data_IF_813435956302
#
_entry.id   IF_813435956302
#
_cell.length_a   1.000
_cell.length_b   1.000
_cell.length_c   1.000
_cell.angle_alpha   90.00
_cell.angle_beta   90.00
_cell.angle_gamma   90.00
#
_symmetry.space_group_name_H-M   'P 1'
#
loop_
_entity.id
_entity.type
_entity.pdbx_description
1 polymer ?
#
# COMPACT_ATOMS: atom_id res chain seq x y z
N UNK A 1 -7.25 -1.36 37.60
CA UNK A 1 -7.43 -2.36 36.80
C UNK A 1 -7.36 -1.67 34.89
N UNK A 2 -8.57 -0.85 35.16
CA UNK A 2 -9.20 -0.65 33.83
C UNK A 2 -8.15 0.48 33.15
N UNK A 3 -7.55 1.45 33.80
CA UNK A 3 -6.57 2.69 33.67
C UNK A 3 -4.97 2.01 32.97
N UNK A 4 -4.70 0.94 33.94
CA UNK A 4 -3.65 -0.15 33.79
C UNK A 4 -3.97 -1.21 32.19
N UNK A 5 -5.05 -1.52 31.95
CA UNK A 5 -5.41 -2.16 30.91
C UNK A 5 -5.55 -1.57 29.23
N UNK A 6 -5.54 -0.41 29.95
CA UNK A 6 -5.79 1.03 28.80
C UNK A 6 -4.81 1.51 28.69
N UNK A 7 -3.58 1.35 29.20
CA UNK A 7 -1.97 1.89 29.20
C UNK A 7 -1.88 0.88 28.26
N UNK A 8 -1.87 -0.29 28.79
CA UNK A 8 -1.24 -1.90 28.42
C UNK A 8 -1.95 -1.76 26.41
N UNK A 9 -3.17 -1.77 26.43
CA UNK A 9 -3.74 -1.48 24.93
C UNK A 9 -2.96 -0.47 24.36
N UNK A 10 -3.14 0.77 24.83
CA UNK A 10 -2.77 1.58 24.23
C UNK A 10 -0.82 1.50 23.61
N UNK A 11 -0.44 1.10 24.58
CA UNK A 11 1.17 0.80 24.16
C UNK A 11 1.11 -0.14 23.47
N UNK A 12 0.29 -1.52 23.53
CA UNK A 12 0.73 -2.64 22.13
C UNK A 12 0.40 -2.23 21.00
N UNK A 13 -0.89 -1.38 20.87
CA UNK A 13 -1.47 -0.48 19.30
C UNK A 13 -0.29 -0.14 18.76
N UNK A 14 0.00 0.83 19.50
CA UNK A 14 1.02 2.02 18.95
C UNK A 14 2.38 1.30 18.68
N UNK A 15 2.98 0.31 19.65
CA UNK A 15 3.84 -0.37 19.26
C UNK A 15 4.47 -1.14 18.12
N UNK A 16 3.52 -1.45 17.54
CA UNK A 16 3.41 -1.90 15.84
C UNK A 16 3.51 -1.46 15.13
N UNK A 17 3.78 0.38 15.22
CA UNK A 17 4.08 1.13 13.86
C UNK A 17 5.51 1.79 14.15
N UNK A 18 6.45 0.68 13.61
CA UNK A 18 7.53 0.96 13.65
C UNK A 18 8.19 0.27 13.01
N UNK A 19 9.87 0.10 12.96
CA UNK A 19 10.70 -1.33 13.09
C UNK A 19 10.69 -1.66 14.00
N UNK A 20 10.87 -3.37 14.11
CA UNK A 20 10.88 -3.89 15.45
C UNK A 20 11.86 -3.84 16.50
N UNK A 21 11.67 -3.60 17.73
CA UNK A 21 12.70 -3.84 18.60
C UNK A 21 14.00 -4.97 17.66
N UNK A 22 15.15 -4.67 17.85
CA UNK A 22 16.46 -5.18 17.32
C UNK A 22 16.86 -4.80 15.70
N UNK A 23 16.04 -4.01 15.18
CA UNK A 23 16.18 -3.98 14.08
C UNK A 23 16.82 -2.49 13.64
N UNK A 24 15.91 -1.88 14.57
CA UNK A 24 16.42 -0.04 14.65
C UNK A 24 17.43 0.66 14.00
N UNK A 25 18.85 -0.24 13.95
CA UNK A 25 19.47 -0.05 13.16
C UNK A 25 19.91 -0.13 11.68
N UNK A 26 18.55 -1.19 10.86
CA UNK A 26 18.90 -1.60 9.89
C UNK A 26 17.87 -0.51 8.72
N UNK A 27 18.44 -0.56 7.63
CA UNK A 27 17.27 0.36 6.75
C UNK A 27 16.77 -0.54 6.06
N UNK A 28 15.02 -0.32 6.26
CA UNK A 28 14.08 -0.84 5.50
C UNK A 28 13.98 -1.68 4.65
N UNK A 29 14.03 -2.42 3.68
CA UNK A 29 13.46 -2.51 2.09
C UNK A 29 12.08 -1.77 2.36
N UNK A 30 11.33 -1.05 1.36
CA UNK A 30 10.40 -0.22 1.16
C UNK A 30 10.13 -1.33 -0.22
N UNK A 31 8.53 -1.81 0.07
CA UNK A 31 7.92 -2.05 -0.76
C UNK A 31 5.86 -1.11 -1.07
N UNK A 32 6.03 -1.15 -2.26
CA UNK A 32 4.69 -0.20 -2.37
C UNK A 32 4.10 -1.86 -2.62
N UNK A 33 3.07 -1.45 -1.68
CA UNK A 33 1.76 -3.26 -2.08
C UNK A 33 0.37 -2.21 -2.33
N UNK A 34 0.07 -2.09 -3.77
CA UNK A 34 -1.50 -1.79 -4.40
C UNK A 34 -2.16 -2.86 -4.09
N UNK A 35 -3.73 -2.56 -5.00
CA UNK A 35 -4.39 -3.32 -4.73
C UNK A 35 -5.65 -2.33 -6.27
N UNK A 36 -5.98 -3.48 -7.00
CA UNK A 36 -6.76 -3.27 -7.91
C UNK A 36 -8.11 -4.44 -8.09
N UNK A 37 -8.75 -4.43 -8.62
CA UNK A 37 -9.99 -5.27 -8.93
C UNK A 37 -9.31 -6.85 -9.11
N UNK A 38 -9.57 -7.24 -7.64
CA UNK A 38 -9.41 -8.68 -7.02
C UNK A 38 -8.11 -8.94 -7.23
N UNK A 39 -6.83 -7.90 -6.89
CA UNK A 39 -5.02 -8.07 -7.23
C UNK A 39 -4.58 -7.70 -6.03
N UNK A 40 -3.35 -7.84 -5.89
CA UNK A 40 -2.47 -7.47 -5.50
C UNK A 40 -1.00 -7.09 -6.12
N UNK A 41 -0.62 -6.20 -6.02
CA UNK A 41 0.46 -5.69 -6.72
C UNK A 41 1.76 -5.16 -6.19
N UNK A 42 2.99 -5.40 -5.77
CA UNK A 42 4.23 -4.91 -5.11
C UNK A 42 5.40 -4.44 -5.89
N UNK A 43 5.54 -3.30 -5.78
CA UNK A 43 6.44 -2.63 -6.79
C UNK A 43 7.63 -2.93 -5.63
N UNK A 44 8.81 -2.86 -5.96
CA UNK A 44 10.03 -2.80 -5.42
C UNK A 44 11.45 -1.82 -5.53
N UNK A 45 11.16 -0.50 -5.38
CA UNK A 45 11.55 1.18 -6.14
C UNK A 45 13.30 0.87 -6.03
N UNK A 46 13.74 0.18 -5.37
CA UNK A 46 15.25 -0.28 -4.79
C UNK A 46 15.47 -0.74 -5.73
N UNK A 47 14.91 -2.50 -6.01
CA UNK A 47 15.00 -3.17 -7.36
C UNK A 47 14.76 -2.72 -8.46
N UNK A 48 13.84 -1.91 -8.47
CA UNK A 48 13.08 -1.77 -9.94
C UNK A 48 12.37 -2.86 -10.77
N UNK A 49 11.47 -3.32 -9.66
CA UNK A 49 10.80 -4.61 -10.06
C UNK A 49 9.60 -4.35 -9.94
N UNK A 50 8.20 -4.96 -10.30
CA UNK A 50 7.03 -5.24 -10.09
C UNK A 50 6.78 -6.74 -9.90
N UNK A 51 5.93 -7.24 -8.79
CA UNK A 51 5.32 -8.45 -8.82
C UNK A 51 3.26 -8.41 -8.32
N UNK A 52 3.11 -9.24 -9.07
CA UNK A 52 1.30 -9.09 -8.85
C UNK A 52 1.04 -10.61 -8.09
N UNK A 53 0.23 -10.73 -6.77
CA UNK A 53 -0.04 -11.74 -6.72
C UNK A 53 1.14 -13.05 -5.53
N UNK A 54 1.88 -11.91 -6.30
CA UNK A 54 3.14 -12.87 -4.89
C UNK A 54 4.06 -11.73 -4.07
N UNK A 55 4.69 -11.43 -3.19
CA UNK A 55 5.82 -10.91 -2.59
C UNK A 55 7.04 -11.47 -1.80
N UNK A 56 8.51 -11.56 -2.32
CA UNK A 56 9.41 -11.81 -1.93
C UNK A 56 10.00 -11.16 -1.06
N UNK A 57 10.67 -11.27 0.12
CA UNK A 57 11.22 -10.56 0.97
C UNK A 57 12.33 -10.88 2.04
N UNK A 58 13.66 -10.33 2.08
CA UNK A 58 15.07 -10.65 2.76
C UNK A 58 14.18 -11.25 3.99
N UNK A 59 14.82 -12.29 4.57
CA UNK A 59 15.15 -12.32 6.00
C UNK A 59 15.76 -11.39 6.87
N UNK A 60 16.02 -11.38 8.21
CA UNK A 60 16.57 -10.26 9.72
C UNK A 60 16.27 -8.94 8.45
N UNK A 61 15.84 -8.43 7.27
CA UNK A 61 15.83 -6.91 6.99
C UNK A 61 14.32 -6.52 7.41
N UNK A 62 14.10 -5.36 8.28
CA UNK A 62 12.75 -4.60 7.85
C UNK A 62 12.62 -4.86 6.69
N UNK A 63 11.34 -4.75 7.01
CA UNK A 63 9.90 -4.40 5.35
C UNK A 63 8.59 -3.52 5.49
N UNK A 64 9.39 -2.55 4.85
CA UNK A 64 8.30 -1.42 4.81
C UNK A 64 7.18 -1.22 4.03
N UNK A 65 5.83 -2.17 4.12
CA UNK A 65 4.90 -2.16 3.29
C UNK A 65 4.53 -0.95 3.35
N UNK A 66 4.54 -0.08 2.09
CA UNK A 66 3.52 1.17 1.53
C UNK A 66 1.86 0.73 0.92
N UNK A 67 1.04 0.79 1.48
CA UNK A 67 -0.20 0.52 1.35
C UNK A 67 -1.21 1.64 0.43
N UNK A 68 -1.48 1.12 -0.66
CA UNK A 68 -3.18 1.76 -1.16
C UNK A 68 -3.42 1.25 -1.81
N UNK A 69 -4.59 1.71 -2.60
CA UNK A 69 -5.77 1.06 -3.70
C UNK A 69 -5.98 1.41 -4.64
N UNK A 70 -6.51 1.69 -5.98
CA UNK A 70 -6.49 1.79 -7.30
C UNK A 70 -8.05 1.33 -7.55
N UNK A 71 -8.71 1.00 -6.19
CA UNK A 71 -10.28 0.78 -6.35
C UNK A 71 -10.92 1.18 -4.71
N UNK A 72 -11.90 -0.09 -3.77
CA UNK A 72 -12.33 -0.30 -2.89
C UNK A 72 -11.25 -0.30 -1.48
N UNK A 73 -11.32 -0.08 -0.60
CA UNK A 73 -10.97 -0.48 0.53
C UNK A 73 -9.91 -1.61 0.48
N UNK A 74 -9.00 -1.82 0.89
CA UNK A 74 -8.45 -3.30 1.23
C UNK A 74 -7.89 -3.18 2.37
N UNK A 75 -7.68 -4.80 3.11
CA UNK A 75 -7.30 -5.06 4.10
C UNK A 75 -6.00 -5.67 4.08
N UNK A 76 -4.25 -5.20 3.78
CA UNK A 76 -3.54 -6.27 3.90
C UNK A 76 -3.09 -6.63 5.11
N UNK A 77 -3.10 -8.37 5.12
CA UNK A 77 -2.69 -8.95 6.04
C UNK A 77 -2.24 -10.32 6.30
N UNK A 78 -0.99 -10.25 6.55
CA UNK A 78 0.31 -11.83 6.55
C UNK A 78 -0.29 -12.26 8.39
N UNK A 79 -1.09 -13.70 8.31
CA UNK A 79 -1.43 -13.49 9.66
C UNK A 79 -0.40 -13.87 10.54
N UNK A 80 1.08 -14.72 9.77
CA UNK A 80 2.32 -15.03 10.32
C UNK A 80 2.93 -13.58 10.86
N UNK A 81 3.49 -12.92 9.70
CA UNK A 81 4.38 -11.80 10.37
C UNK A 81 3.32 -10.30 11.01
N UNK A 82 2.13 -10.75 11.43
CA UNK A 82 1.39 -9.78 12.34
C UNK A 82 0.09 -9.18 12.19
N UNK A 83 -0.04 -8.02 12.58
CA UNK A 83 -1.64 -6.97 12.14
C UNK A 83 -1.56 -6.62 11.06
N UNK A 84 -3.29 -6.11 10.45
CA UNK A 84 -3.67 -5.99 9.41
C UNK A 84 -3.44 -4.30 9.36
N UNK A 85 -3.34 -3.70 7.85
CA UNK A 85 -3.62 -2.22 7.61
C UNK A 85 -4.02 -1.89 6.53
N UNK A 86 -5.15 -0.86 6.47
CA UNK A 86 -6.11 -1.04 5.30
C UNK A 86 -4.92 -0.22 4.16
N UNK A 87 -5.55 -0.57 2.85
CA UNK A 87 -5.25 0.49 1.57
C UNK A 87 -6.39 1.13 1.47
N UNK A 88 -5.95 2.26 0.83
CA UNK A 88 -7.31 3.52 0.39
C UNK A 88 -6.73 3.43 -0.40
N UNK A 89 -7.89 4.53 -1.52
CA UNK A 89 -7.19 5.17 -2.98
C UNK A 89 -6.58 6.72 -2.32
N UNK A 90 -6.58 7.42 -1.39
CA UNK A 90 -6.62 8.53 -1.63
C UNK A 90 -5.46 8.83 -0.33
N UNK A 91 -5.03 7.96 -0.03
CA UNK A 91 -3.85 7.95 1.21
C UNK A 91 -3.11 7.10 1.09
N UNK A 92 -1.62 7.23 1.31
CA UNK A 92 -0.29 5.88 1.85
C UNK A 92 -0.77 5.54 3.10
N UNK A 93 -0.80 4.20 3.58
CA UNK A 93 -0.49 3.82 4.76
C UNK A 93 0.63 3.25 5.08
N UNK A 94 1.49 2.95 6.06
CA UNK A 94 2.58 1.83 6.37
C UNK A 94 2.40 0.77 7.62
N UNK A 95 3.17 -0.13 6.98
CA UNK A 95 3.34 -1.10 8.30
C UNK A 95 4.65 -1.84 8.09
N UNK A 96 5.32 -1.82 8.76
CA UNK A 96 6.82 -2.95 8.85
C UNK A 96 6.51 -4.30 9.41
N UNK A 97 7.15 -5.03 9.13
CA UNK A 97 7.44 -6.71 9.67
C UNK A 97 9.25 -7.31 9.07
N UNK A 98 9.47 -8.13 9.80
CA UNK A 98 10.41 -8.64 10.13
C UNK A 98 10.22 -9.95 9.75
N UNK A 99 11.01 -10.90 9.04
CA UNK A 99 10.86 -12.16 8.74
C UNK A 99 11.85 -12.87 9.38
N UNK A 100 11.90 -13.61 10.59
CA UNK A 100 12.83 -14.64 11.33
C UNK A 100 13.63 -15.39 10.31
N UNK A 101 12.43 -16.27 9.66
CA UNK A 101 13.03 -17.38 9.20
C UNK A 101 12.23 -17.58 7.69
N UNK A 102 13.02 -18.42 6.63
CA UNK A 102 12.73 -18.51 5.71
C UNK A 102 11.12 -19.56 5.29
N UNK A 103 10.27 -19.05 4.86
CA UNK A 103 9.10 -19.67 4.80
C UNK A 103 7.63 -18.94 3.80
N UNK A 104 6.93 -19.66 3.13
CA UNK A 104 5.88 -19.67 2.65
C UNK A 104 4.83 -19.41 3.50
N UNK A 105 4.30 -18.16 3.49
CA UNK A 105 2.83 -17.64 4.19
C UNK A 105 2.38 -16.86 3.13
N UNK A 106 0.77 -17.39 3.58
CA UNK A 106 -0.40 -16.05 2.73
C UNK A 106 -0.44 -15.04 3.25
N UNK A 107 -0.40 -14.55 2.69
CA UNK A 107 -1.34 -13.20 2.49
C UNK A 107 -2.23 -12.82 2.19
N UNK A 108 -3.50 -12.13 2.82
CA UNK A 108 -5.02 -11.86 1.97
C UNK A 108 -5.34 -10.28 2.09
N UNK A 109 -6.25 -10.38 1.76
CA UNK A 109 -7.69 -9.22 2.03
C UNK A 109 -8.49 -9.84 2.84
N UNK A 110 -8.37 -8.48 4.16
CA UNK A 110 -9.60 -9.29 5.54
C UNK A 110 -10.33 -8.61 5.42
N UNK A 111 -10.75 -7.60 4.18
CA UNK A 111 -12.08 -6.61 4.28
C UNK A 111 -12.62 -6.44 3.31
N UNK A 112 -13.64 -7.27 3.70
CA UNK A 112 -14.83 -6.90 2.22
C UNK A 112 -15.01 -5.53 1.49
N UNK A 113 -14.46 -6.21 0.09
CA UNK A 113 -14.16 -4.91 -0.93
C UNK A 113 -14.99 -5.43 -2.56
N UNK A 114 -15.86 -5.91 -2.20
CA UNK A 114 -16.38 -6.73 -3.44
C UNK A 114 -16.50 -8.42 -3.85
N UNK A 115 -16.96 -8.50 -5.19
CA UNK A 115 -17.48 -9.94 -5.16
C UNK A 115 -16.35 -10.61 -5.38
N UNK A 116 -15.05 -10.50 -5.62
CA UNK A 116 -13.87 -10.97 -5.90
C UNK A 116 -12.86 -11.15 -4.36
N UNK A 117 -13.58 -10.66 -3.60
CA UNK A 117 -12.50 -9.89 -2.61
C UNK A 117 -11.99 -11.49 -1.66
N UNK A 118 -12.50 -12.43 -1.66
CA UNK A 118 -11.98 -13.41 -1.25
C UNK A 118 -11.18 -14.49 -1.98
N UNK A 119 -10.87 -14.11 -3.34
CA UNK A 119 -9.73 -14.58 -4.18
C UNK A 119 -8.69 -13.43 -4.20
N UNK A 120 -8.45 -12.39 -3.51
CA UNK A 120 -7.52 -11.78 -2.86
C UNK A 120 -6.36 -12.45 -2.05
N UNK A 121 -5.68 -13.12 -2.73
CA UNK A 121 -4.68 -13.71 -1.74
C UNK A 121 -3.43 -13.83 -2.57
N UNK A 122 -2.40 -13.88 -1.68
CA UNK A 122 -1.34 -13.50 -2.32
C UNK A 122 0.01 -14.37 -1.51
N UNK A 123 0.95 -14.93 -2.43
CA UNK A 123 2.07 -15.56 -1.34
C UNK A 123 3.18 -14.55 -0.78
N UNK A 124 3.31 -14.97 0.03
CA UNK A 124 4.85 -13.63 0.83
C UNK A 124 6.05 -15.36 1.02
N UNK A 125 6.86 -14.97 0.01
CA UNK A 125 7.82 -16.14 0.43
C UNK A 125 9.06 -15.07 1.30
N UNK A 126 9.22 -15.70 2.42
CA UNK A 126 10.49 -14.71 2.94
C UNK A 126 11.78 -16.24 2.59
N UNK A 127 12.73 -15.17 2.02
CA UNK A 127 14.15 -15.87 2.11
C UNK A 127 15.19 -15.38 2.59
N UNK A 128 16.49 -16.02 2.33
CA UNK A 128 17.73 -15.62 3.02
C UNK A 128 18.00 -14.54 2.27
N UNK A 129 19.08 -13.92 2.84
CA UNK A 129 19.35 -12.55 1.46
C UNK A 129 20.00 -12.72 0.59
N UNK A 130 20.95 -13.79 0.52
CA UNK A 130 21.63 -14.46 -0.49
C UNK A 130 20.67 -14.83 -2.04
N UNK A 131 19.82 -15.51 -1.57
CA UNK A 131 18.37 -16.32 -2.57
C UNK A 131 17.43 -14.89 -2.81
N UNK A 132 17.13 -14.08 -2.15
CA UNK A 132 16.63 -12.91 -2.54
C UNK A 132 17.52 -12.11 -3.72
N UNK A 133 18.83 -11.33 -4.06
CA UNK A 133 19.56 -11.29 -4.79
C UNK A 133 19.65 -11.96 -5.53
N UNK A 134 19.48 -13.28 -5.27
CA UNK A 134 19.75 -13.96 -6.84
C UNK A 134 18.31 -13.78 -7.44
N UNK A 135 16.93 -14.10 -7.11
CA UNK A 135 15.90 -13.80 -7.42
C UNK A 135 15.65 -12.23 -8.05
N UNK A 136 16.20 -11.32 -7.58
CA UNK A 136 16.53 -10.15 -7.77
C UNK A 136 17.01 -10.13 -9.36
N UNK A 137 18.25 -10.36 -9.39
CA UNK A 137 18.97 -10.92 -10.85
C UNK A 137 17.92 -11.51 -11.71
N UNK A 138 17.66 -12.64 -11.40
CA UNK A 138 16.71 -13.28 -12.32
C UNK A 138 15.69 -12.52 -12.78
N UNK A 139 15.17 -12.01 -12.01
CA UNK A 139 13.95 -11.13 -12.42
C UNK A 139 14.50 -10.51 -13.67
N UNK A 140 15.28 -9.91 -12.77
CA UNK A 140 16.39 -8.42 -14.11
C UNK A 140 16.62 -9.61 -15.37
N UNK A 141 16.62 -10.67 -15.35
CA UNK A 141 17.57 -11.34 -16.93
C UNK A 141 16.53 -11.51 -17.69
N UNK A 142 15.01 -11.97 -16.77
CA UNK A 142 14.03 -13.22 -18.07
C UNK A 142 13.05 -12.33 -17.47
N UNK A 143 12.84 -11.61 -16.98
CA UNK A 143 11.15 -11.07 -17.08
C UNK A 143 11.15 -10.05 -17.87
N UNK A 144 10.32 -9.84 -18.61
CA UNK A 144 9.71 -8.43 -19.13
C UNK A 144 9.71 -7.01 -18.77
N UNK A 145 9.83 -6.03 -19.66
CA UNK A 145 9.87 -4.51 -18.94
C UNK A 145 8.39 -4.41 -18.51
N UNK A 146 7.64 -4.01 -17.58
CA UNK A 146 6.74 -3.11 -17.24
C UNK A 146 6.27 -1.92 -18.44
N UNK A 147 5.33 -2.12 -19.01
CA UNK A 147 5.23 -1.09 -19.68
C UNK A 147 3.78 -0.33 -19.47
N UNK A 148 3.66 1.16 -19.86
CA UNK A 148 2.15 1.71 -19.12
C UNK A 148 0.74 1.04 -19.67
N UNK A 149 0.80 -0.05 -21.51
CA UNK A 149 0.03 -0.07 -21.96
C UNK A 149 -0.12 -1.81 -21.22
N UNK A 150 1.03 -2.31 -20.51
CA UNK A 150 0.52 -3.53 -19.94
C UNK A 150 0.82 -3.50 -18.51
N UNK A 151 1.11 -2.41 -17.91
CA UNK A 151 0.07 -2.01 -16.64
C UNK A 151 -1.17 -1.51 -16.55
N UNK A 152 -2.19 -0.63 -17.89
CA UNK A 152 -3.54 -0.62 -17.57
C UNK A 152 -4.17 -1.74 -18.08
N UNK A 153 -3.63 -2.71 -18.94
CA UNK A 153 -4.10 -4.23 -18.77
C UNK A 153 -4.43 -4.88 -17.82
N UNK A 154 -3.40 -4.53 -16.66
CA UNK A 154 -3.23 -5.39 -15.07
C UNK A 154 -4.38 -4.88 -14.40
N UNK A 155 -4.28 -3.66 -14.74
CA UNK A 155 -5.80 -2.89 -14.03
C UNK A 155 -7.26 -3.31 -14.24
N UNK A 156 -7.35 -3.35 -15.52
CA UNK A 156 -8.09 -3.58 -15.73
C UNK A 156 -9.08 -5.10 -15.67
N UNK A 157 -8.10 -5.99 -15.89
CA UNK A 157 -7.94 -7.80 -15.56
C UNK A 157 -8.57 -7.68 -14.57
N UNK A 158 -9.83 -8.54 -14.31
CA UNK A 158 -10.36 -9.07 -12.69
C UNK A 158 -9.77 -10.03 -11.86
N UNK A 159 -8.76 -10.98 -12.68
CA UNK A 159 -7.90 -11.90 -11.98
C UNK A 159 -6.91 -12.38 -12.96
N UNK A 160 -5.65 -12.42 -12.12
CA UNK A 160 -4.10 -12.58 -12.57
C UNK A 160 -3.69 -13.60 -11.80
N UNK A 161 -2.69 -14.19 -12.52
CA UNK A 161 -1.78 -15.19 -11.76
C UNK A 161 -0.91 -14.71 -11.14
N UNK A 162 0.00 -15.55 -10.69
CA UNK A 162 1.58 -14.61 -10.08
C UNK A 162 2.48 -14.60 -11.53
N UNK A 163 2.73 -13.20 -11.57
CA UNK A 163 3.65 -12.19 -12.81
C UNK A 163 4.33 -11.47 -12.08
N UNK A 164 5.64 -11.31 -12.92
CA UNK A 164 7.13 -10.87 -12.94
C UNK A 164 7.14 -9.61 -13.64
N UNK A 165 7.86 -8.35 -13.34
CA UNK A 165 8.13 -7.72 -14.58
C UNK A 165 9.35 -6.76 -13.88
N UNK A 166 10.08 -6.32 -15.26
CA UNK A 166 11.16 -5.53 -14.81
C UNK A 166 10.54 -4.19 -14.66
N UNK A 167 10.87 -2.93 -13.92
CA UNK A 167 10.57 -1.47 -13.81
C UNK A 167 9.35 -1.90 -12.72
N UNK A 168 8.48 -0.37 -12.82
CA UNK A 168 7.74 -0.70 -11.63
C UNK A 168 6.13 0.34 -12.50
N UNK A 169 5.61 0.12 -11.58
CA UNK A 169 3.92 0.98 -12.44
C UNK A 169 3.91 2.40 -11.80
N UNK A 170 4.94 2.74 -10.51
CA UNK A 170 5.17 3.90 -9.83
C UNK A 170 5.57 5.07 -11.48
N UNK A 171 6.39 4.52 -12.01
CA UNK A 171 6.64 5.71 -12.81
C UNK A 171 5.58 6.19 -13.95
N UNK A 172 4.33 5.25 -14.06
CA UNK A 172 3.36 5.96 -14.44
C UNK A 172 2.11 5.80 -13.96
N UNK A 173 1.89 5.70 -12.90
CA UNK A 173 0.72 5.37 -11.86
C UNK A 173 1.36 5.59 -10.51
N UNK A 174 2.19 6.78 -9.98
CA UNK A 174 2.50 7.01 -8.48
C UNK A 174 1.72 6.61 -7.78
N UNK A 175 2.21 6.26 -6.45
CA UNK A 175 1.53 6.51 -5.23
C UNK A 175 1.06 7.70 -4.85
N UNK A 176 0.03 7.69 -3.95
CA UNK A 176 -0.52 8.91 -3.66
C UNK A 176 0.74 9.56 -2.65
N UNK A 177 1.12 10.89 -2.47
CA UNK A 177 1.80 11.46 -1.96
C UNK A 177 1.25 11.50 -0.44
N UNK A 178 1.54 10.70 0.95
CA UNK A 178 1.99 10.73 1.69
C UNK A 178 0.76 10.50 2.69
N UNK A 179 0.42 10.12 4.02
CA UNK A 179 -0.12 9.55 4.59
C UNK A 179 -1.58 10.82 4.73
N UNK A 180 -1.94 11.68 4.36
CA UNK A 180 -2.89 12.81 4.17
C UNK A 180 -2.74 13.40 2.62
N UNK A 181 -2.83 12.50 1.54
CA UNK A 181 -2.68 13.03 0.50
C UNK A 181 -4.41 13.51 0.34
N UNK A 182 -5.40 12.72 0.71
CA UNK A 182 -6.88 12.60 0.61
C UNK A 182 -7.48 14.11 1.01
N UNK A 183 -6.58 14.74 1.96
CA UNK A 183 -6.55 15.70 2.85
C UNK A 183 -6.93 16.92 1.83
N UNK A 184 -5.92 17.14 0.62
CA UNK A 184 -5.90 18.36 0.20
C UNK A 184 -6.72 18.62 -0.77
N UNK A 185 -7.99 17.78 -0.91
CA UNK A 185 -9.48 18.19 -1.79
C UNK A 185 -9.85 19.24 -1.21
N UNK A 186 -9.58 20.33 -0.78
CA UNK A 186 -10.46 21.58 -0.35
C UNK A 186 -10.10 23.04 -0.54
N UNK A 187 -8.94 23.18 -1.13
CA UNK A 187 -8.13 24.80 -1.41
C UNK A 187 -7.97 25.06 -3.00
N UNK A 188 -9.10 25.19 -3.64
CA UNK A 188 -8.53 25.54 -4.71
C UNK A 188 -10.37 26.01 -5.20
N UNK A 189 -11.05 26.25 -4.83
CA UNK A 189 -12.65 27.59 -4.98
C UNK A 189 -12.52 28.64 -3.97
N UNK A 190 -11.20 29.53 -3.69
CA UNK A 190 -11.56 30.88 -3.03
C UNK A 190 -12.45 31.49 -4.48
N UNK A 191 -13.63 31.61 -4.35
CA UNK A 191 -14.66 32.30 -5.01
C UNK A 191 -14.92 33.56 -3.98
N UNK A 192 -14.29 34.25 -4.01
CA UNK A 192 -14.55 35.49 -3.54
C UNK A 192 -15.70 35.96 -3.86
N UNK A 193 -16.35 35.60 -3.10
CA UNK A 193 -17.80 36.33 -2.68
C UNK A 193 -17.86 37.96 -2.52
N UNK A 194 -17.47 38.61 -3.28
CA UNK A 194 -17.50 40.36 -3.04
C UNK A 194 -18.82 40.64 -2.25
N UNK A 195 -18.51 40.71 -1.24
CA UNK A 195 -19.99 41.85 -0.63
C UNK A 195 -19.71 42.69 -0.65
N UNK A 196 -19.66 43.41 -1.80
CA UNK A 196 -20.78 44.71 -2.37
C UNK A 196 -21.45 44.85 -3.19
N UNK A 197 -22.37 44.97 -2.35
CA UNK A 197 -24.08 45.03 -2.81
C UNK A 197 -25.13 44.90 -2.48
N UNK A 198 -24.95 45.90 -1.19
CA UNK A 198 -26.61 45.77 -0.49
C UNK A 198 -26.59 47.53 0.13
N UNK A 199 -26.89 47.79 -0.69
CA UNK A 199 -27.56 48.84 -0.66
C UNK A 199 -28.58 49.70 -1.75
N UNK A 200 -29.74 50.46 -1.52
CA UNK A 200 -30.55 51.14 -2.60
C UNK A 200 -32.03 50.28 -3.64
N UNK A 201 -32.54 49.96 -2.98
CA UNK A 201 -34.14 50.77 -3.09
C UNK A 201 -35.20 50.21 -2.78
N UNK A 202 -35.40 51.47 -2.06
CA UNK A 202 -37.02 51.66 -1.33
C UNK A 202 -37.65 51.97 -2.70
N UNK A 203 -39.11 52.18 -2.30
CA UNK A 203 -39.88 52.78 -2.77
C UNK A 203 -41.03 51.75 -3.64
N UNK A 204 -42.35 51.73 -3.32
CA UNK A 204 -43.95 52.44 -3.39
C UNK A 204 -44.34 51.78 -4.41
N UNK A 205 -45.74 51.34 -3.64
CA UNK A 205 -46.76 51.46 -4.24
C UNK A 205 -47.80 50.20 -5.41
N UNK A 206 -48.14 49.53 -5.19
CA UNK A 206 -49.97 49.81 -5.39
C UNK A 206 -50.61 48.44 -4.64
#
# INVERSE_FOLDING_TARGET
IVAFLAVVTVKSVYSHEGVPEGYEDKEPLVIYASTSNWKWHFSYPEEDIETVNYVNIPTDRPVEFRLYSFGPITSFWVPQLGGQKYAMSDMVTSVTFVADDALSMEGKNSNFSGRGFDQMQFEVLSMNPAEYEEWVKDVKANEEELTEERWDEILDAEFLGRESYTGTHLDYDPAPEGENAGHNHGDNDSTTINEDDADSQDHSNH
#
